data_IF_647125618487
#
_entry.id   IF_647125618487
#
_cell.length_a   1.000
_cell.length_b   1.000
_cell.length_c   1.000
_cell.angle_alpha   90.00
_cell.angle_beta   90.00
_cell.angle_gamma   90.00
#
_symmetry.space_group_name_H-M   'P 1'
#
loop_
_entity.id
_entity.type
_entity.pdbx_description
1 polymer ?
#
# COMPACT_ATOMS: atom_id res chain seq x y z
N UNK A 1 22.24 4.15 -7.16
CA UNK A 1 21.21 4.73 -8.61
C UNK A 1 21.43 4.80 -9.97
N UNK A 2 20.58 4.29 -10.48
CA UNK A 2 20.97 4.34 -11.85
C UNK A 2 20.02 4.95 -12.84
N UNK A 3 19.13 5.34 -12.47
CA UNK A 3 17.79 6.58 -12.57
C UNK A 3 17.59 7.32 -11.35
N UNK A 4 16.79 8.77 -12.15
CA UNK A 4 16.07 9.85 -11.45
C UNK A 4 15.10 8.83 -10.44
N UNK A 5 14.42 7.64 -10.92
CA UNK A 5 13.82 7.08 -10.50
C UNK A 5 14.15 6.18 -8.77
N UNK A 6 15.80 5.83 -9.38
CA UNK A 6 16.32 5.08 -8.14
C UNK A 6 16.74 6.02 -7.05
N UNK A 7 17.00 7.26 -7.61
CA UNK A 7 17.85 7.94 -6.60
C UNK A 7 16.56 8.62 -5.58
N UNK A 8 15.55 9.28 -6.35
CA UNK A 8 14.35 9.86 -5.77
C UNK A 8 13.83 8.15 -4.35
N UNK A 9 13.82 7.11 -4.94
CA UNK A 9 13.40 5.74 -4.15
C UNK A 9 14.21 5.95 -2.64
N UNK A 10 15.99 6.07 -3.17
CA UNK A 10 16.57 6.16 -2.11
C UNK A 10 16.77 7.21 -1.08
N UNK A 11 16.49 8.47 -1.30
CA UNK A 11 16.01 9.44 -1.30
C UNK A 11 14.68 9.35 0.04
N UNK A 12 14.01 8.92 -0.28
CA UNK A 12 12.91 8.55 0.02
C UNK A 12 13.02 7.26 1.47
N UNK A 13 14.08 6.20 0.89
CA UNK A 13 14.50 5.40 2.07
C UNK A 13 15.08 5.94 3.16
N UNK A 14 16.22 6.60 2.77
CA UNK A 14 17.41 7.01 3.91
C UNK A 14 16.22 8.35 4.73
N UNK A 15 15.44 9.29 4.64
CA UNK A 15 14.48 9.82 4.72
C UNK A 15 13.78 9.06 5.78
N UNK A 16 13.06 8.52 5.19
CA UNK A 16 12.38 7.28 6.66
C UNK A 16 13.34 6.43 7.47
N UNK A 17 14.08 6.09 7.18
CA UNK A 17 15.01 5.47 7.90
C UNK A 17 15.83 6.11 9.08
N UNK A 18 15.85 7.52 8.58
CA UNK A 18 16.39 8.58 9.47
C UNK A 18 15.67 8.97 10.74
N UNK A 19 14.30 8.93 10.02
CA UNK A 19 13.17 9.47 11.49
C UNK A 19 12.34 7.88 11.79
N UNK A 20 13.22 7.01 11.54
CA UNK A 20 12.81 5.96 12.47
C UNK A 20 13.76 5.61 13.35
N UNK A 21 14.76 6.93 13.60
CA UNK A 21 15.72 6.54 14.44
C UNK A 21 17.06 5.61 13.83
N UNK A 22 17.16 5.42 12.85
CA UNK A 22 18.16 4.48 12.28
C UNK A 22 19.23 5.49 12.01
N UNK A 23 20.22 5.31 12.25
CA UNK A 23 21.72 5.55 11.81
C UNK A 23 22.29 5.14 10.09
N UNK A 24 22.76 5.52 9.77
CA UNK A 24 23.71 5.32 8.68
C UNK A 24 24.32 3.68 9.18
N UNK A 25 25.10 4.00 10.01
CA UNK A 25 25.52 1.90 10.13
C UNK A 25 24.68 1.08 10.84
N UNK A 26 23.73 1.68 11.78
CA UNK A 26 22.56 0.44 11.74
C UNK A 26 22.10 -0.17 10.44
N UNK A 27 21.62 1.26 9.29
CA UNK A 27 20.94 0.34 8.43
C UNK A 27 22.00 -0.67 7.24
N UNK A 28 22.96 -0.50 7.36
CA UNK A 28 24.16 -1.24 6.76
C UNK A 28 23.97 -2.57 7.71
N UNK A 29 24.45 -2.44 8.89
CA UNK A 29 24.19 -3.83 9.70
C UNK A 29 23.15 -4.80 9.01
N UNK A 30 21.72 -3.78 8.95
CA UNK A 30 20.69 -4.52 8.21
C UNK A 30 20.78 -5.24 6.61
N UNK A 31 21.99 -4.62 6.11
CA UNK A 31 22.64 -5.18 4.95
C UNK A 31 21.56 -5.62 4.01
N UNK A 32 21.10 -6.79 3.34
CA UNK A 32 20.45 -7.02 1.96
C UNK A 32 19.38 -6.89 1.91
N UNK A 33 18.40 -7.15 3.37
CA UNK A 33 17.50 -6.70 3.91
C UNK A 33 16.58 -5.82 3.59
N UNK A 34 17.54 -4.57 4.06
CA UNK A 34 16.77 -3.29 4.12
C UNK A 34 16.81 -2.76 2.31
N UNK A 35 15.74 -1.81 2.60
CA UNK A 35 16.10 -1.05 0.92
C UNK A 35 14.41 -0.48 0.40
N UNK A 36 14.35 -0.51 -0.38
CA UNK A 36 13.13 0.76 -1.32
C UNK A 36 12.95 -0.45 -2.29
N UNK A 37 11.65 -0.89 -2.53
CA UNK A 37 10.37 -1.53 -3.74
C UNK A 37 10.28 -0.32 -4.29
N UNK A 38 9.64 0.47 -5.74
CA UNK A 38 9.18 1.39 -6.11
C UNK A 38 8.53 0.95 -7.34
N UNK A 39 7.05 1.55 -7.33
CA UNK A 39 6.93 1.26 -8.88
C UNK A 39 5.62 3.26 -9.11
N UNK A 40 5.41 2.77 -10.44
CA UNK A 40 4.43 4.30 -10.72
C UNK A 40 2.97 3.74 -11.27
N UNK A 41 2.42 4.41 -10.07
CA UNK A 41 0.46 4.36 -10.48
C UNK A 41 0.23 5.14 -11.38
N UNK A 42 -0.31 4.96 -12.36
CA UNK A 42 -1.22 5.42 -13.34
C UNK A 42 -3.04 5.16 -13.38
N UNK A 43 -3.64 6.03 -12.96
CA UNK A 43 -5.14 5.87 -13.09
C UNK A 43 -5.57 6.88 -14.27
N UNK A 44 -6.38 6.45 -15.32
CA UNK A 44 -6.92 7.60 -16.31
C UNK A 44 -8.60 7.28 -16.35
N UNK A 45 -8.91 8.71 -16.65
CA UNK A 45 -10.30 8.76 -16.95
C UNK A 45 -10.89 7.65 -18.01
N UNK A 46 -9.79 7.27 -18.73
CA UNK A 46 -10.63 6.24 -19.94
C UNK A 46 -10.06 4.62 -19.58
N UNK A 47 -10.10 4.44 -18.11
CA UNK A 47 -10.44 3.54 -17.48
C UNK A 47 -11.70 2.78 -16.95
N UNK A 48 -12.22 1.77 -16.71
CA UNK A 48 -13.15 1.73 -16.44
C UNK A 48 -13.48 1.82 -14.68
N UNK A 49 -14.37 2.66 -14.24
CA UNK A 49 -14.89 2.98 -13.07
C UNK A 49 -13.87 2.42 -11.71
N UNK A 50 -14.34 1.18 -11.66
CA UNK A 50 -13.58 0.07 -10.84
C UNK A 50 -12.56 0.30 -11.19
N UNK A 51 -11.54 0.11 -12.51
CA UNK A 51 -10.18 0.53 -12.14
C UNK A 51 -9.55 2.10 -11.79
N UNK A 52 -10.39 2.57 -11.71
CA UNK A 52 -9.56 4.18 -11.27
C UNK A 52 -9.05 4.56 -10.49
N UNK A 53 -9.41 3.71 -9.06
CA UNK A 53 -9.20 3.80 -7.80
C UNK A 53 -8.33 2.71 -7.71
N UNK A 54 -7.93 1.99 -6.53
CA UNK A 54 -7.15 1.34 -6.05
C UNK A 54 -8.56 0.32 -4.99
N UNK A 55 -8.31 -0.40 -5.22
CA UNK A 55 -9.57 -1.48 -4.15
C UNK A 55 -8.25 -1.62 -2.93
N UNK A 56 -8.96 -2.20 -1.84
CA UNK A 56 -8.50 -1.87 -0.30
C UNK A 56 -7.66 -3.10 -0.34
N UNK A 57 -6.68 -2.63 0.20
CA UNK A 57 -5.60 -3.61 0.53
C UNK A 57 -4.43 -3.59 1.60
N UNK A 58 -3.58 -4.29 1.86
CA UNK A 58 -2.20 -4.23 2.00
C UNK A 58 -1.21 -4.48 1.20
N UNK A 59 -0.69 -3.32 1.35
CA UNK A 59 1.03 -3.72 0.69
C UNK A 59 1.45 -4.66 1.38
N UNK A 60 2.60 -5.78 0.72
CA UNK A 60 2.78 -7.26 1.04
C UNK A 60 3.92 -7.93 0.16
N UNK A 61 4.50 -8.55 0.37
CA UNK A 61 5.19 -10.00 -0.59
C UNK A 61 4.29 -10.85 -1.36
N UNK A 62 3.81 -9.93 -2.16
CA UNK A 62 2.69 -10.89 -2.87
C UNK A 62 3.52 -12.89 -3.15
N UNK A 63 4.89 -12.40 -3.66
CA UNK A 63 5.06 -13.59 -3.83
C UNK A 63 5.40 -14.33 -2.86
N UNK A 64 6.20 -14.02 -1.64
CA UNK A 64 6.23 -14.70 -0.17
C UNK A 64 4.55 -15.31 0.14
N UNK A 65 3.52 -14.12 0.20
CA UNK A 65 2.29 -14.80 0.26
C UNK A 65 1.30 -15.78 -0.59
N UNK A 66 1.90 -15.68 -1.90
CA UNK A 66 1.66 -16.61 -2.72
C UNK A 66 2.38 -17.92 -2.80
N UNK A 67 3.46 -18.12 -2.31
CA UNK A 67 4.37 -19.26 -2.23
C UNK A 67 3.94 -20.37 -0.80
N UNK A 68 4.28 -19.12 0.20
CA UNK A 68 4.25 -19.55 1.59
C UNK A 68 3.01 -19.40 2.35
N UNK A 69 2.01 -18.38 1.80
CA UNK A 69 0.61 -18.03 3.08
C UNK A 69 1.19 -17.45 4.17
N UNK A 70 2.28 -16.72 3.74
CA UNK A 70 3.17 -15.83 5.14
C UNK A 70 2.96 -14.18 4.17
N UNK A 71 2.53 -13.08 4.87
CA UNK A 71 2.17 -11.73 4.69
C UNK A 71 2.94 -11.36 5.47
N UNK A 72 4.17 -10.27 4.75
CA UNK A 72 4.96 -9.53 5.20
C UNK A 72 4.92 -8.34 4.57
N UNK A 73 4.45 -6.90 5.14
CA UNK A 73 4.29 -5.79 4.67
C UNK A 73 5.43 -4.83 5.19
N UNK A 74 5.18 -4.09 4.42
CA UNK A 74 6.48 -2.94 4.32
C UNK A 74 6.86 -2.36 5.96
N UNK A 75 8.03 -1.66 6.25
CA UNK A 75 7.73 -0.83 7.41
C UNK A 75 7.19 0.30 7.55
N UNK A 76 7.56 1.28 5.66
CA UNK A 76 6.70 2.12 5.68
C UNK A 76 6.36 2.05 4.87
N UNK A 77 4.91 2.44 3.89
CA UNK A 77 4.43 2.85 2.75
C UNK A 77 4.52 4.02 2.51
N UNK A 78 4.23 4.67 1.13
CA UNK A 78 4.13 5.49 0.84
C UNK A 78 3.38 5.91 -0.30
N UNK A 79 3.23 7.37 -1.03
CA UNK A 79 2.44 7.82 -1.95
C UNK A 79 2.94 9.31 -2.08
N UNK A 80 3.57 9.40 -3.35
CA UNK A 80 3.96 10.68 -3.69
C UNK A 80 3.35 11.12 -5.08
N UNK A 81 2.71 11.92 -5.22
CA UNK A 81 1.56 12.46 -6.09
C UNK A 81 2.44 13.09 -7.44
N UNK A 82 2.31 12.64 -8.26
CA UNK A 82 3.31 13.69 -9.58
C UNK A 82 1.62 14.13 -10.23
N UNK A 83 0.44 14.03 -9.88
CA UNK A 83 -0.78 14.82 -10.32
C UNK A 83 -1.91 15.47 -9.16
N UNK A 84 -2.44 16.29 -9.41
CA UNK A 84 -3.39 16.80 -8.41
C UNK A 84 -5.15 16.50 -9.00
N UNK A 85 -5.33 15.70 -9.28
CA UNK A 85 -6.48 15.06 -10.02
C UNK A 85 -6.43 13.24 -9.62
N UNK A 86 -8.13 12.88 -9.03
CA UNK A 86 -7.83 11.61 -8.97
C UNK A 86 -8.64 10.89 -7.56
N UNK A 87 -8.81 9.88 -7.50
CA UNK A 87 -9.16 9.26 -6.54
C UNK A 87 -8.08 9.52 -4.92
N UNK A 88 -8.88 9.73 -3.66
CA UNK A 88 -7.71 10.56 -2.87
C UNK A 88 -7.45 8.44 -2.09
N UNK A 89 -6.33 8.91 -1.45
CA UNK A 89 -5.53 8.25 -0.51
C UNK A 89 -6.51 7.79 0.41
N UNK A 90 -7.25 6.74 1.17
CA UNK A 90 -7.68 6.43 2.31
C UNK A 90 -6.85 5.20 3.43
N UNK A 91 -6.44 5.61 4.66
CA UNK A 91 -5.74 4.97 5.48
C UNK A 91 -6.52 4.36 6.86
N UNK A 92 -6.38 3.20 7.25
CA UNK A 92 -7.62 3.03 8.71
C UNK A 92 -6.34 2.40 9.76
N UNK A 93 -6.45 2.79 10.79
CA UNK A 93 -5.92 2.97 11.61
C UNK A 93 -5.40 1.57 12.67
N UNK A 94 -6.59 0.39 12.56
CA UNK A 94 -6.83 -0.23 13.38
C UNK A 94 -6.60 -1.73 12.86
N UNK A 95 -6.52 -1.77 11.20
CA UNK A 95 -6.50 -2.92 10.71
C UNK A 95 -4.87 -3.64 10.24
N UNK A 96 -4.16 -3.75 11.08
CA UNK A 96 -2.81 -4.94 11.06
C UNK A 96 -2.94 -5.92 10.58
N UNK A 97 -2.26 -6.37 9.78
CA UNK A 97 -1.81 -7.89 8.94
C UNK A 97 -0.38 -8.11 10.04
N UNK A 98 -1.36 -9.42 10.61
CA UNK A 98 -0.35 -10.06 11.69
C UNK A 98 0.53 -10.75 10.76
N UNK A 99 2.28 -10.75 10.96
CA UNK A 99 3.19 -11.37 9.97
C UNK A 99 3.72 -12.55 10.01
N UNK A 100 2.77 -13.18 10.97
CA UNK A 100 2.73 -14.94 10.51
C UNK A 100 1.44 -15.77 10.54
N UNK A 101 0.96 -15.32 9.23
CA UNK A 101 -0.29 -15.73 9.28
C UNK A 101 -1.39 -16.13 10.23
N UNK A 102 -1.54 -14.75 11.10
CA UNK A 102 -2.62 -14.62 12.09
C UNK A 102 -3.45 -13.93 11.41
N UNK A 103 -4.62 -14.55 11.75
CA UNK A 103 -6.31 -14.38 11.26
C UNK A 103 -6.19 -12.48 11.44
N UNK A 104 -6.95 -12.34 10.23
CA UNK A 104 -6.65 -10.42 10.43
C UNK A 104 -8.09 -10.54 11.40
N UNK A 105 -7.81 -9.71 11.95
CA UNK A 105 -8.43 -8.97 13.49
C UNK A 105 -9.49 -8.16 12.94
N UNK A 106 -10.87 -8.25 13.01
CA UNK A 106 -11.85 -7.01 12.26
C UNK A 106 -11.48 -5.79 13.74
N UNK A 107 -11.73 -4.93 13.51
CA UNK A 107 -12.14 -3.33 14.03
C UNK A 107 -12.15 -3.92 15.26
N UNK A 108 -13.26 -4.81 15.85
CA UNK A 108 -13.16 -5.21 17.42
C UNK A 108 -14.20 -3.89 17.87
N UNK A 109 -14.05 -3.51 19.47
CA UNK A 109 -14.73 -2.24 19.80
C UNK A 109 -14.10 -1.32 19.66
N UNK A 110 -12.90 -1.24 18.81
CA UNK A 110 -11.96 -0.24 18.58
C UNK A 110 -12.53 1.03 17.82
N UNK A 111 -12.09 2.45 17.97
CA UNK A 111 -12.58 3.48 17.70
C UNK A 111 -11.70 3.58 16.43
N UNK A 112 -12.38 3.57 15.20
CA UNK A 112 -11.35 3.23 13.62
C UNK A 112 -10.96 4.76 13.10
N UNK A 113 -9.93 5.37 13.08
CA UNK A 113 -9.62 6.87 12.34
C UNK A 113 -9.47 6.47 11.31
N UNK A 114 -9.84 7.21 10.02
CA UNK A 114 -9.49 7.07 8.56
C UNK A 114 -8.89 8.27 8.68
N UNK A 115 -7.80 8.35 7.77
CA UNK A 115 -7.23 9.14 7.00
C UNK A 115 -7.25 9.20 5.73
N UNK A 116 -7.68 10.35 5.22
CA UNK A 116 -7.86 10.89 3.86
C UNK A 116 -7.14 12.14 3.34
N UNK A 117 -6.29 11.47 1.92
CA UNK A 117 -5.76 12.64 1.40
C UNK A 117 -5.89 12.57 -0.24
N UNK A 118 -6.32 13.53 -0.22
CA UNK A 118 -6.54 14.21 -1.83
C UNK A 118 -5.13 13.69 -2.83
N UNK A 119 -5.39 13.78 -4.07
CA UNK A 119 -4.00 14.07 -4.58
C UNK A 119 -3.66 15.11 -5.00
N UNK A 120 -2.70 15.57 -4.21
CA UNK A 120 -1.83 17.21 -4.89
C UNK A 120 -0.64 17.16 -4.84
N UNK A 121 -0.33 17.55 -6.41
CA UNK A 121 1.11 17.17 -7.35
C UNK A 121 1.88 17.64 -6.04
N UNK A 122 3.37 17.10 -6.18
CA UNK A 122 4.41 17.00 -5.24
C UNK A 122 4.19 16.55 -3.79
N UNK A 123 2.83 16.30 -2.97
CA UNK A 123 2.22 15.71 -1.77
C UNK A 123 3.10 14.66 -1.69
N UNK A 124 3.48 13.87 -0.67
CA UNK A 124 4.14 12.93 -0.34
C UNK A 124 3.35 12.90 1.12
N UNK A 125 2.70 11.31 1.16
CA UNK A 125 2.55 10.42 2.59
C UNK A 125 3.04 9.42 2.77
N UNK A 126 3.40 9.29 4.07
CA UNK A 126 4.04 8.14 4.49
C UNK A 126 3.16 7.72 5.79
N UNK A 127 2.55 6.17 5.57
CA UNK A 127 2.21 5.45 7.10
C UNK A 127 3.06 4.27 6.95
N UNK A 128 2.48 3.66 7.88
CA UNK A 128 2.61 2.25 8.80
C UNK A 128 2.24 0.81 7.47
N UNK A 129 3.08 0.55 6.90
CA UNK A 129 2.99 -0.39 6.28
C UNK A 129 1.72 -1.66 6.33
N UNK A 130 1.71 -1.77 7.85
CA UNK A 130 0.72 -3.10 7.91
C UNK A 130 -0.33 -2.34 7.82
N UNK A 131 -1.12 -1.09 7.67
CA UNK A 131 -2.64 -0.20 7.89
C UNK A 131 -3.60 -0.93 6.20
N UNK A 132 -4.68 -1.14 6.32
CA UNK A 132 -4.94 -1.12 5.82
C UNK A 132 -5.16 0.19 4.55
N UNK A 133 -5.60 -0.15 3.43
CA UNK A 133 -5.62 1.40 3.36
C UNK A 133 -6.47 0.80 1.19
N UNK A 134 -6.24 2.03 0.68
CA UNK A 134 -7.46 2.34 -0.29
C UNK A 134 -7.59 3.54 -1.24
N UNK A 135 -7.53 3.55 -2.57
CA UNK A 135 -8.15 4.58 -3.54
C UNK A 135 -9.50 4.34 -3.90
N UNK A 136 -10.38 4.59 -2.91
CA UNK A 136 -11.63 4.80 -3.29
C UNK A 136 -12.23 5.45 -4.78
N UNK A 137 -12.66 4.81 -5.68
CA UNK A 137 -13.15 5.74 -7.44
C UNK A 137 -13.81 6.32 -7.06
N UNK A 138 -14.82 6.07 -6.62
CA UNK A 138 -15.89 7.16 -5.87
C UNK A 138 -15.59 8.06 -5.56
N UNK A 139 -14.96 8.59 -5.02
CA UNK A 139 -14.62 9.55 -4.36
C UNK A 139 -13.29 10.57 -4.79
N UNK A 140 -12.78 9.96 -6.34
CA UNK A 140 -11.90 10.76 -6.97
C UNK A 140 -12.99 11.11 -8.20
N UNK A 141 -11.92 12.92 -9.06
CA UNK A 141 -12.60 12.72 -9.80
C UNK A 141 -12.78 12.06 -11.17
N UNK A 142 -13.96 12.61 -11.71
CA UNK A 142 -14.00 11.70 -13.31
C UNK A 142 -13.27 12.36 -14.40
N UNK A 143 -12.75 13.03 -14.31
CA UNK A 143 -11.81 13.41 -15.22
C UNK A 143 -10.76 13.45 -14.49
N UNK A 144 -9.47 13.59 -15.34
CA UNK A 144 -7.85 13.41 -15.90
C UNK A 144 -7.48 12.46 -15.24
N UNK A 145 -6.01 12.44 -15.09
CA UNK A 145 -5.05 11.33 -14.70
C UNK A 145 -4.69 11.47 -12.98
N UNK A 146 -4.52 10.45 -12.49
CA UNK A 146 -3.63 10.26 -10.74
C UNK A 146 -2.63 9.50 -11.30
N UNK A 147 -1.42 10.40 -11.21
CA UNK A 147 -0.25 9.71 -11.45
C UNK A 147 0.23 9.72 -9.72
N UNK A 148 0.76 8.36 -9.51
CA UNK A 148 1.46 8.64 -8.17
C UNK A 148 2.91 7.41 -8.41
N UNK A 149 3.88 8.22 -7.81
CA UNK A 149 5.07 7.28 -7.64
C UNK A 149 5.20 6.59 -5.84
N UNK A 150 4.69 5.38 -5.78
CA UNK A 150 5.02 4.69 -4.54
C UNK A 150 6.28 4.02 -4.14
N UNK A 151 6.86 4.19 -3.02
CA UNK A 151 8.07 3.68 -2.43
C UNK A 151 7.56 2.70 -1.13
N UNK A 152 7.93 1.90 -1.26
CA UNK A 152 7.75 0.80 0.19
C UNK A 152 9.18 0.64 0.80
N UNK A 153 9.23 1.34 2.15
CA UNK A 153 10.57 0.73 2.84
C UNK A 153 10.38 -0.33 3.81
N UNK A 154 11.17 -1.20 3.27
CA UNK A 154 11.75 -2.47 4.14
C UNK A 154 12.69 -2.05 4.69
N UNK A 155 12.95 -2.53 5.83
CA UNK A 155 14.08 -2.81 7.05
C UNK A 155 14.23 -3.83 7.80
N UNK A 156 13.59 -4.80 7.49
CA UNK A 156 13.87 -6.26 8.04
C UNK A 156 13.16 -7.77 6.92
N UNK A 157 12.94 -7.02 5.93
CA UNK A 157 12.09 -8.09 5.15
C UNK A 157 12.77 -7.52 3.32
N UNK A 158 13.26 -8.64 2.59
CA UNK A 158 13.38 -8.39 1.28
C UNK A 158 12.24 -8.89 0.30
N UNK A 159 11.21 -7.87 -0.45
CA UNK A 159 11.03 -8.89 -0.95
C UNK A 159 11.18 -9.71 -2.01
N UNK A 160 10.64 -11.04 -2.26
CA UNK A 160 11.19 -12.08 -2.99
C UNK A 160 10.81 -11.95 -4.68
N UNK A 161 9.82 -11.23 -4.47
CA UNK A 161 9.63 -10.57 -6.45
C UNK A 161 9.99 -9.34 -6.81
N UNK A 162 11.08 -8.82 -6.29
CA UNK A 162 10.95 -7.81 -7.05
C UNK A 162 12.82 -7.66 -7.25
N UNK A 163 12.56 -6.95 -8.73
CA UNK A 163 14.38 -6.92 -9.31
C UNK A 163 14.56 -5.52 -9.09
N UNK A 164 16.22 -6.22 -8.59
CA UNK A 164 17.22 -4.67 -9.01
C UNK A 164 17.14 -4.03 -10.15
N UNK A 165 17.23 -2.76 -10.00
CA UNK A 165 17.51 -1.70 -10.85
C UNK A 165 18.31 -2.24 -11.92
N UNK A 166 19.14 -2.82 -11.38
CA UNK A 166 20.64 -3.26 -12.21
C UNK A 166 19.97 -4.56 -13.51
N UNK A 167 19.25 -5.40 -13.01
CA UNK A 167 18.62 -6.34 -13.52
C UNK A 167 17.87 -5.75 -14.59
N UNK A 168 16.89 -4.92 -14.72
CA UNK A 168 15.52 -4.26 -15.02
C UNK A 168 16.36 -3.80 -16.30
N UNK A 169 17.75 -2.72 -16.12
CA UNK A 169 18.13 -2.53 -17.19
C UNK A 169 19.35 -3.41 -18.16
N UNK A 170 19.35 -4.46 -17.65
CA UNK A 170 20.23 -5.90 -18.38
C UNK A 170 19.39 -6.37 -18.84
N UNK A 171 18.02 -6.92 -18.88
CA UNK A 171 16.72 -7.41 -19.40
C UNK A 171 16.15 -6.16 -20.54
N UNK A 172 16.01 -5.34 -19.99
CA UNK A 172 15.75 -3.86 -21.25
C UNK A 172 16.86 -3.80 -22.21
N UNK A 173 18.02 -4.14 -22.54
CA UNK A 173 18.65 -3.52 -23.31
C UNK A 173 18.57 -4.89 -24.47
N UNK A 174 18.26 -5.63 -24.30
CA UNK A 174 18.32 -7.14 -24.92
C UNK A 174 16.93 -7.42 -25.58
N UNK A 175 16.11 -6.74 -25.22
CA UNK A 175 14.28 -6.80 -26.38
C UNK A 175 14.40 -5.75 -27.44
N UNK A 176 14.18 -6.36 -28.23
CA UNK A 176 13.84 -5.38 -29.30
C UNK A 176 12.74 -4.44 -29.06
N UNK A 177 13.25 -2.87 -29.79
CA UNK A 177 12.13 -2.11 -29.61
C UNK A 177 10.83 -2.43 -30.17
N UNK A 178 9.56 -2.56 -29.58
CA UNK A 178 8.32 -2.72 -29.73
C UNK A 178 7.73 -1.57 -29.84
N UNK A 179 7.39 -1.07 -30.73
CA UNK A 179 6.94 0.73 -30.87
C UNK A 179 5.52 0.73 -30.40
N UNK A 180 5.51 1.96 -30.37
CA UNK A 180 4.91 2.23 -29.42
C UNK A 180 3.22 2.47 -28.92
N UNK A 181 2.71 1.29 -29.50
CA UNK A 181 1.37 1.17 -29.65
C UNK A 181 0.45 0.16 -28.74
N UNK A 182 1.00 -0.28 -27.98
CA UNK A 182 0.71 -1.68 -27.79
C UNK A 182 1.19 -1.67 -25.50
N UNK A 183 1.27 -0.71 -25.38
CA UNK A 183 1.54 -0.21 -23.54
C UNK A 183 0.72 -0.19 -22.59
N UNK A 184 -1.11 -0.94 -23.15
CA UNK A 184 -2.23 -0.87 -22.03
C UNK A 184 -1.61 -1.71 -21.30
N UNK A 185 -1.82 -1.92 -19.70
CA UNK A 185 -1.23 -2.20 -18.43
C UNK A 185 -1.62 -3.86 -18.34
N UNK A 186 -1.46 -4.43 -18.93
CA UNK A 186 -1.32 -5.94 -19.43
C UNK A 186 -0.41 -6.65 -19.93
N UNK A 187 1.05 -5.87 -19.75
CA UNK A 187 2.46 -7.13 -19.66
C UNK A 187 3.01 -6.70 -18.33
N UNK A 188 2.76 -6.23 -17.33
CA UNK A 188 3.07 -6.65 -15.76
C UNK A 188 2.48 -8.03 -15.75
N UNK A 189 1.16 -8.41 -15.89
CA UNK A 189 0.68 -9.67 -15.29
C UNK A 189 1.41 -11.16 -16.03
N UNK A 190 1.75 -10.32 -17.47
CA UNK A 190 2.14 -11.98 -18.52
C UNK A 190 3.54 -12.51 -17.58
N UNK A 191 4.86 -11.65 -17.58
CA UNK A 191 5.91 -11.73 -17.23
C UNK A 191 5.85 -12.60 -16.21
N UNK A 192 4.66 -12.84 -15.30
CA UNK A 192 4.71 -13.87 -14.19
C UNK A 192 4.47 -15.38 -14.41
N UNK A 193 4.24 -16.05 -15.89
CA UNK A 193 4.01 -17.42 -16.09
C UNK A 193 4.90 -18.42 -16.17
N UNK A 194 5.86 -17.72 -16.31
CA UNK A 194 7.03 -18.42 -16.79
C UNK A 194 8.43 -19.08 -15.96
N UNK A 195 8.47 -18.40 -14.90
CA UNK A 195 9.18 -18.74 -13.56
C UNK A 195 8.36 -19.20 -11.77
N UNK A 196 8.15 -20.54 -11.61
CA UNK A 196 8.30 -21.75 -10.44
C UNK A 196 7.79 -22.62 -10.93
N UNK A 197 9.75 -22.97 -10.61
CA UNK A 197 10.03 -24.31 -10.59
C UNK A 197 10.81 -24.78 -9.68
N UNK A 198 11.18 -24.39 -8.08
CA UNK A 198 12.03 -25.47 -7.64
C UNK A 198 11.50 -24.83 -5.75
N UNK A 199 11.22 -25.96 -5.34
CA UNK A 199 11.85 -26.21 -4.23
C UNK A 199 11.34 -25.25 -2.89
N UNK A 200 11.05 -26.20 -2.07
CA UNK A 200 10.29 -26.13 -0.73
C UNK A 200 11.58 -26.53 -0.05
N UNK A 201 12.25 -25.88 1.66
CA UNK A 201 11.48 -26.80 2.95
C UNK A 201 11.95 -25.89 3.92
N UNK A 202 11.19 -25.75 5.22
CA UNK A 202 11.30 -26.00 6.42
C UNK A 202 11.32 -24.39 7.35
N UNK A 203 10.83 -23.99 8.55
CA UNK A 203 10.14 -24.37 9.90
C UNK A 203 9.94 -23.48 10.67
N UNK A 204 9.10 -24.06 11.53
CA UNK A 204 8.20 -23.14 13.02
C UNK A 204 9.44 -22.60 13.59
N UNK A 205 9.17 -21.98 14.75
CA UNK A 205 7.96 -21.56 15.69
C UNK A 205 8.72 -20.33 16.78
N UNK A 206 7.56 -19.97 17.04
CA UNK A 206 7.84 -18.94 18.61
C UNK A 206 8.38 -17.25 18.48
N UNK A 207 7.33 -16.35 18.73
CA UNK A 207 7.25 -15.55 20.22
C UNK A 207 6.00 -14.46 20.41
N UNK A 208 5.65 -14.66 21.08
CA UNK A 208 4.82 -13.66 22.43
C UNK A 208 5.41 -11.96 22.21
N UNK A 209 4.45 -11.21 21.76
CA UNK A 209 4.37 -9.84 22.22
C UNK A 209 3.38 -8.89 22.19
N UNK A 210 3.23 -7.67 23.23
CA UNK A 210 2.07 -6.88 23.08
C UNK A 210 1.99 -5.70 21.23
N UNK A 211 0.70 -5.75 21.55
CA UNK A 211 0.43 -4.40 20.30
C UNK A 211 0.94 -2.97 20.21
N UNK A 212 1.54 -2.77 19.35
CA UNK A 212 1.42 -1.22 19.37
C UNK A 212 0.57 -0.32 18.36
N UNK A 213 0.35 0.42 18.88
CA UNK A 213 -0.45 1.49 18.60
C UNK A 213 0.04 2.26 17.31
N UNK A 214 -0.80 2.00 15.88
CA UNK A 214 -0.36 2.59 14.42
C UNK A 214 -0.23 4.10 14.68
N UNK A 215 0.78 4.48 13.92
CA UNK A 215 1.10 5.82 13.97
C UNK A 215 0.84 6.02 12.72
N UNK A 216 0.34 7.32 12.02
CA UNK A 216 0.61 8.10 11.16
C UNK A 216 1.93 9.09 10.69
N UNK A 217 2.82 8.68 10.02
CA UNK A 217 3.57 10.47 9.79
C UNK A 217 3.22 11.15 8.64
N UNK A 218 2.84 12.27 8.95
CA UNK A 218 2.08 13.11 8.03
C UNK A 218 3.31 14.36 7.76
N UNK A 219 3.70 14.38 6.54
CA UNK A 219 4.61 15.51 6.25
C UNK A 219 4.06 16.42 5.07
N UNK A 220 3.78 17.45 4.57
CA UNK A 220 3.30 18.26 3.62
C UNK A 220 4.70 18.82 3.64
N UNK A 221 5.18 18.72 2.18
CA UNK A 221 6.65 18.96 1.36
C UNK A 221 6.26 19.68 0.18
N UNK A 222 5.38 20.85 -0.03
CA UNK A 222 5.58 21.74 -1.03
C UNK A 222 5.57 22.80 -0.41
N UNK A 223 6.90 23.23 -1.40
CA UNK A 223 8.16 24.65 -1.34
C UNK A 223 8.97 24.75 -0.67
N UNK A 224 10.48 24.98 -1.49
CA UNK A 224 11.44 25.32 -0.66
C UNK A 224 10.93 26.36 0.20
N UNK A 225 11.77 26.71 1.60
CA UNK A 225 11.91 27.47 2.70
C UNK A 225 12.08 26.51 3.59
N UNK A 226 12.96 26.94 4.17
CA UNK A 226 13.41 26.79 5.54
C UNK A 226 12.02 27.33 6.65
N UNK A 227 11.09 26.20 6.62
CA UNK A 227 10.39 26.12 7.94
C UNK A 227 10.31 24.33 8.13
N UNK A 228 10.85 23.92 9.25
CA UNK A 228 10.85 24.18 10.51
C UNK A 228 9.52 24.49 10.74
N UNK A 229 8.90 23.74 11.19
CA UNK A 229 7.45 23.36 12.18
C UNK A 229 7.87 24.76 12.89
N UNK A 230 6.65 25.47 13.30
CA UNK A 230 6.73 26.63 14.13
C UNK A 230 6.88 26.09 15.47
N UNK A 231 8.42 26.39 16.25
CA UNK A 231 8.66 25.77 17.64
C UNK A 231 7.50 25.98 18.44
N UNK A 232 7.10 24.78 18.22
CA UNK A 232 5.48 24.98 19.74
C UNK A 232 4.30 23.88 19.24
N UNK A 233 4.06 23.95 17.49
CA UNK A 233 3.04 23.36 17.55
C UNK A 233 3.12 21.61 17.71
N UNK A 234 2.52 20.73 19.56
CA UNK A 234 2.98 19.40 19.04
C UNK A 234 2.23 18.63 18.21
N UNK A 235 2.95 17.42 18.23
CA UNK A 235 1.54 16.42 17.23
C UNK A 235 0.20 15.95 17.65
N UNK A 236 -0.29 16.72 19.05
CA UNK A 236 -1.48 16.34 19.72
C UNK A 236 -2.41 17.55 19.01
N UNK A 237 -1.43 18.85 18.50
CA UNK A 237 -2.55 19.96 18.24
C UNK A 237 -2.88 19.71 16.36
N UNK A 238 -2.06 19.03 15.80
CA UNK A 238 -2.45 18.44 14.52
C UNK A 238 -3.27 17.88 14.94
N UNK A 239 -3.32 16.79 15.68
CA UNK A 239 -4.13 15.79 15.44
C UNK A 239 -5.51 16.31 15.87
N UNK A 240 -5.63 16.79 16.53
CA UNK A 240 -6.92 17.42 17.66
C UNK A 240 -7.77 18.23 16.48
N UNK A 241 -6.80 19.11 15.45
CA UNK A 241 -7.41 19.90 14.56
C UNK A 241 -7.83 19.24 13.01
N UNK A 242 -8.05 17.99 13.06
CA UNK A 242 -7.71 17.08 12.07
C UNK A 242 -9.07 16.30 12.71
N UNK A 243 -8.70 16.36 14.08
CA UNK A 243 -9.69 14.96 14.27
C UNK A 243 -11.50 15.84 14.50
N UNK A 244 -12.01 16.57 14.14
CA UNK A 244 -12.98 17.68 14.77
C UNK A 244 -14.22 16.88 14.14
N UNK A 245 -14.33 16.39 13.20
CA UNK A 245 -15.69 15.80 12.45
C UNK A 245 -15.54 14.78 12.70
N UNK A 246 -16.99 13.90 13.85
CA UNK A 246 -17.66 13.15 13.82
C UNK A 246 -18.49 12.80 12.78
N UNK A 247 -18.73 11.42 12.06
CA UNK A 247 -19.39 11.33 10.87
C UNK A 247 -20.70 12.20 11.30
N UNK A 248 -21.14 13.53 11.54
CA UNK A 248 -22.52 14.14 11.57
C UNK A 248 -23.48 13.44 10.22
N UNK A 249 -24.62 13.48 11.23
CA UNK A 249 -26.05 13.55 10.31
C UNK A 249 -25.91 14.07 8.94
N UNK A 250 -25.71 13.23 7.74
CA UNK A 250 -25.56 13.16 6.66
C UNK A 250 -24.62 13.20 5.60
N UNK A 251 -23.02 12.40 6.60
CA UNK A 251 -21.93 11.81 6.31
C UNK A 251 -22.19 10.84 4.96
N UNK A 252 -21.02 10.82 4.40
CA UNK A 252 -20.98 10.34 3.02
C UNK A 252 -20.34 8.70 3.41
N UNK A 253 -21.59 7.45 2.89
CA UNK A 253 -20.62 6.72 3.46
C UNK A 253 -19.56 6.37 2.23
N UNK A 254 -18.73 5.71 2.65
CA UNK A 254 -17.48 5.70 2.29
C UNK A 254 -17.53 3.81 1.83
N UNK A 255 -18.46 2.93 0.63
CA UNK A 255 -18.06 2.18 0.92
C UNK A 255 -17.20 1.37 0.54
N UNK A 256 -16.78 0.70 1.16
CA UNK A 256 -15.60 -0.17 0.81
C UNK A 256 -15.70 -1.95 0.37
N UNK A 257 -15.55 -1.87 -0.85
CA UNK A 257 -15.35 -3.38 -1.48
C UNK A 257 -14.14 -3.65 -2.02
N UNK A 258 -13.67 -4.99 -1.50
CA UNK A 258 -12.22 -4.70 -1.52
C UNK A 258 -12.26 -7.08 -1.76
N UNK A 259 -12.60 -7.21 -3.24
CA UNK A 259 -12.83 -8.71 -3.49
C UNK A 259 -13.56 -9.75 -2.56
N UNK A 260 -13.56 -10.29 -1.82
CA UNK A 260 -13.90 -11.12 -1.06
C UNK A 260 -13.99 -10.10 0.33
N UNK A 261 -13.70 -9.17 0.38
CA UNK A 261 -13.76 -8.33 2.19
C UNK A 261 -14.75 -7.07 2.09
N UNK A 262 -15.08 -6.78 2.60
CA UNK A 262 -16.29 -5.37 3.09
C UNK A 262 -15.88 -4.95 4.39
N UNK A 263 -15.66 -3.42 3.94
CA UNK A 263 -15.89 -2.35 5.10
C UNK A 263 -16.90 -1.55 4.68
N UNK A 264 -17.53 -1.80 5.95
CA UNK A 264 -18.78 -0.82 5.97
C UNK A 264 -18.68 0.30 7.35
N UNK A 265 -20.08 1.41 7.10
CA UNK A 265 -19.93 2.22 8.30
C UNK A 265 -18.87 3.40 8.28
N UNK A 266 -17.88 3.42 7.30
CA UNK A 266 -16.53 4.19 7.21
C UNK A 266 -17.19 5.23 6.42
N UNK A 267 -17.12 6.24 6.92
CA UNK A 267 -17.86 7.91 6.70
C UNK A 267 -17.13 9.02 6.42
N UNK A 268 -17.41 10.00 5.60
CA UNK A 268 -16.54 11.00 5.44
C UNK A 268 -17.63 11.75 5.39
N UNK A 269 -17.47 13.52 5.94
CA UNK A 269 -18.21 14.66 5.85
C UNK A 269 -18.51 15.07 4.45
N UNK A 270 -20.01 16.19 4.23
CA UNK A 270 -20.34 15.59 3.01
C UNK A 270 -19.51 17.55 2.13
N UNK A 271 -18.88 17.90 2.41
CA UNK A 271 -17.78 18.70 2.55
C UNK A 271 -16.59 18.34 1.39
N UNK A 272 -16.14 16.93 1.92
CA UNK A 272 -15.45 16.37 1.05
C UNK A 272 -15.98 15.67 -0.41
N UNK A 273 -17.04 15.89 -1.19
CA UNK A 273 -17.20 15.49 -2.27
C UNK A 273 -17.49 17.55 -2.97
N UNK A 274 -17.53 18.23 -2.29
CA UNK A 274 -17.94 19.47 -2.49
C UNK A 274 -16.84 20.48 -2.97
N UNK A 275 -15.68 19.98 -2.20
CA UNK A 275 -14.47 21.15 -2.63
C UNK A 275 -13.80 20.97 -3.78
N UNK A 276 -14.65 20.84 -5.12
CA UNK A 276 -13.82 21.15 -5.98
C UNK A 276 -13.78 22.71 -6.25
N UNK A 277 -12.20 23.11 -5.31
CA UNK A 277 -12.60 24.54 -5.94
C UNK A 277 -12.29 25.57 -5.12
N UNK A 278 -12.75 25.61 -3.52
CA UNK A 278 -11.85 26.31 -2.15
C UNK A 278 -11.40 26.12 -2.04
N UNK A 279 -10.34 27.30 -1.96
CA UNK A 279 -9.07 27.63 -1.50
C UNK A 279 -8.74 26.85 -0.25
N UNK A 280 -9.20 26.94 0.84
CA UNK A 280 -9.56 25.63 1.89
C UNK A 280 -8.55 24.52 2.10
N UNK A 281 -8.66 24.10 0.66
CA UNK A 281 -8.82 22.49 0.35
C UNK A 281 -7.12 22.19 0.36
N UNK A 282 -6.20 23.35 0.63
CA UNK A 282 -4.78 23.39 0.40
C UNK A 282 -4.23 22.27 1.47
N UNK A 283 -4.78 21.99 2.64
CA UNK A 283 -4.79 21.11 3.42
C UNK A 283 -4.82 19.29 3.09
N UNK A 284 -5.55 19.27 2.18
CA UNK A 284 -6.09 18.28 1.85
C UNK A 284 -5.42 16.98 2.35
N UNK A 285 -5.58 17.15 3.92
CA UNK A 285 -6.00 15.64 4.42
C UNK A 285 -6.79 15.93 5.66
N UNK A 286 -7.66 14.72 5.96
CA UNK A 286 -8.31 14.57 6.63
C UNK A 286 -8.17 13.20 7.91
N UNK A 287 -8.73 13.36 8.73
CA UNK A 287 -8.94 12.31 9.88
C UNK A 287 -9.92 12.14 10.55
N UNK A 288 -10.91 11.33 9.85
CA UNK A 288 -11.77 11.14 10.44
C UNK A 288 -11.97 10.18 11.46
N UNK A 289 -12.63 10.75 12.67
CA UNK A 289 -13.12 9.61 13.73
C UNK A 289 -14.33 8.47 13.17
N UNK A 290 -14.06 7.27 14.09
CA UNK A 290 -15.24 6.29 14.16
C UNK A 290 -15.46 6.13 15.54
N UNK A 291 -16.33 6.21 16.15
CA UNK A 291 -16.58 5.71 17.58
C UNK A 291 -16.90 4.13 17.15
N UNK A 292 -16.21 3.20 18.47
CA UNK A 292 -16.22 1.51 18.61
C UNK A 292 -17.58 1.17 18.17
N UNK A 293 -17.50 0.14 17.18
CA UNK A 293 -18.61 -0.24 17.05
C UNK A 293 -19.42 -0.15 15.61
N UNK A 294 -18.83 1.49 14.86
CA UNK A 294 -19.25 1.77 13.67
C UNK A 294 -18.67 1.59 12.05
N UNK A 295 -17.49 1.44 12.58
CA UNK A 295 -16.72 0.24 11.10
C UNK A 295 -16.93 -1.11 10.98
N UNK A 296 -17.80 -1.71 9.98
CA UNK A 296 -17.34 -3.14 10.28
C UNK A 296 -16.37 -3.79 9.12
N UNK A 297 -15.77 -4.57 9.69
CA UNK A 297 -14.66 -5.30 8.60
C UNK A 297 -15.68 -7.04 8.31
N UNK A 298 -16.10 -6.99 7.57
CA UNK A 298 -16.87 -8.04 6.85
C UNK A 298 -15.59 -9.24 5.85
N UNK A 299 -14.79 -10.01 6.98
CA UNK A 299 -13.99 -11.25 6.33
C UNK A 299 -14.80 -12.05 5.49
N UNK A 300 -14.80 -12.47 4.06
CA UNK A 300 -15.24 -13.43 3.25
C UNK A 300 -15.38 -14.63 3.96
N UNK A 301 -16.06 -15.85 4.32
CA UNK A 301 -16.55 -16.82 4.74
C UNK A 301 -15.59 -17.65 3.90
N UNK A 302 -14.34 -17.43 4.82
CA UNK A 302 -13.01 -18.74 4.00
C UNK A 302 -13.77 -19.86 3.84
N UNK A 303 -14.30 -20.31 2.89
CA UNK A 303 -14.76 -21.94 2.89
C UNK A 303 -13.26 -22.83 2.92
N UNK A 304 -13.08 -23.09 4.17
CA UNK A 304 -11.62 -23.71 4.40
C UNK A 304 -11.58 -25.37 3.93
N UNK A 305 -12.60 -25.64 3.00
CA UNK A 305 -12.44 -27.15 1.73
C UNK A 305 -12.14 -26.72 0.75
N UNK A 306 -12.42 -25.41 -0.04
CA UNK A 306 -11.63 -24.66 -1.17
C UNK A 306 -10.42 -24.68 -1.01
N UNK A 307 -9.68 -24.26 -0.11
CA UNK A 307 -8.34 -24.14 0.29
C UNK A 307 -7.28 -25.34 0.01
N UNK A 308 -7.96 -26.43 0.40
CA UNK A 308 -7.21 -27.82 0.50
C UNK A 308 -6.99 -28.04 -0.56
N UNK A 309 -8.32 -28.20 -1.85
CA UNK A 309 -8.43 -28.14 -3.15
C UNK A 309 -7.22 -27.33 -3.99
N UNK A 310 -7.13 -26.26 -3.80
CA UNK A 310 -6.14 -25.47 -4.67
C UNK A 310 -4.73 -25.54 -3.78
N UNK A 311 -3.83 -26.31 -2.68
CA UNK A 311 -3.04 -26.93 -2.24
C UNK A 311 -2.90 -28.26 -2.53
N UNK A 312 -4.15 -29.00 -2.93
CA UNK A 312 -3.95 -30.53 -3.70
C UNK A 312 -3.49 -30.60 -5.07
N UNK A 313 -4.01 -29.46 -5.77
CA UNK A 313 -3.97 -29.20 -7.31
C UNK A 313 -2.75 -28.81 -7.37
N UNK A 314 -2.34 -28.09 -7.18
CA UNK A 314 -0.62 -27.74 -6.93
C UNK A 314 0.67 -28.52 -6.62
N UNK A 315 0.41 -29.46 -5.48
CA UNK A 315 1.14 -30.82 -5.54
C UNK A 315 0.85 -31.78 -6.36
N UNK A 316 -0.23 -32.19 -7.20
CA UNK A 316 -0.32 -32.96 -7.95
C UNK A 316 0.33 -32.88 -9.38
N UNK A 317 0.13 -31.17 -9.97
CA UNK A 317 0.72 -30.85 -10.90
C UNK A 317 2.28 -31.33 -10.99
N UNK A 318 3.31 -30.98 -9.64
CA UNK A 318 4.37 -31.13 -9.71
C UNK A 318 5.17 -32.74 -10.03
N UNK A 319 4.46 -33.75 -9.40
CA UNK A 319 4.19 -35.03 -9.47
C UNK A 319 4.14 -35.28 -11.19
N UNK A 320 3.42 -34.98 -11.58
CA UNK A 320 3.70 -35.75 -13.04
C UNK A 320 4.57 -35.12 -14.20
N UNK A 321 5.67 -34.22 -13.74
CA UNK A 321 6.81 -33.84 -14.88
C UNK A 321 8.07 -34.83 -14.77
N UNK A 322 8.23 -35.77 -14.13
CA UNK A 322 9.07 -36.64 -13.19
C UNK A 322 8.98 -38.35 -14.04
N UNK A 323 8.14 -38.33 -14.98
CA UNK A 323 8.17 -39.91 -15.88
C UNK A 323 7.70 -39.96 -17.11
N UNK A 324 8.88 -39.24 -17.68
CA UNK A 324 9.21 -39.26 -19.60
C UNK A 324 10.12 -39.17 -20.03
N UNK A 325 11.38 -39.75 -19.42
CA UNK A 325 12.40 -39.87 -20.59
C UNK A 325 12.52 -40.80 -21.89
N UNK A 326 12.21 -40.96 -22.08
CA UNK A 326 13.16 -42.51 -23.16
C UNK A 326 14.43 -42.47 -23.14
N UNK A 327 14.56 -44.05 -23.20
CA UNK A 327 15.87 -44.37 -23.78
C UNK A 327 16.22 -44.25 -25.19
#
# INVERSE_FOLDING_TARGET
>A
ARTVLDRFALDVFWFHASRLGLSQDEVRTLGRVAGAECWVQRRTAAQPASERGMDWHYDKDEDLLDERDIAVTPTVSTVTYLSSVGAPLVVVSHTHLEREGGALSGFGDAEVRAFVNRPLFGRHVAFDGGLLHGCPARLGETAGERLSLVVNVWLDHRPLGTVTSESYFADARHRPRQTAEDTSGHQLSRIRRRRVQDKQDKQREHSHDTEPDGHLFLLDSCEGSSALFAPGTSQSEVEERCCRDEAEAGAVELPVEFGPWKVSGLRAPREFRSTLGAEDDQRGLWCIRHPAGQVKLELPQWDATAAVSHRRSRRAGSRRLRSERPR
#
